data_IF_679620707833
#
_entry.id   IF_679620707833
#
_cell.length_a   1.000
_cell.length_b   1.000
_cell.length_c   1.000
_cell.angle_alpha   90.00
_cell.angle_beta   90.00
_cell.angle_gamma   90.00
#
_symmetry.space_group_name_H-M   'P 1'
#
loop_
_entity.id
_entity.type
_entity.pdbx_description
1 polymer ?
#
# COMPACT_ATOMS: atom_id res chain seq x y z
N UNK A 1 -18.47 56.43 4.44
CA UNK A 1 -18.55 56.73 5.88
C UNK A 1 -17.07 55.86 6.31
N UNK A 2 -16.31 55.63 6.78
CA UNK A 2 -14.89 54.55 6.75
C UNK A 2 -13.73 55.25 6.33
N UNK A 3 -12.99 55.69 6.67
CA UNK A 3 -11.50 55.85 5.83
C UNK A 3 -10.73 54.63 6.47
N UNK A 4 -10.20 54.47 6.10
CA UNK A 4 -8.97 53.55 6.15
C UNK A 4 -7.23 54.04 5.83
N UNK A 5 -6.98 54.86 6.70
CA UNK A 5 -5.60 55.40 6.13
C UNK A 5 -4.41 54.45 5.79
N UNK A 6 -3.59 54.94 4.85
CA UNK A 6 -2.31 54.37 4.15
C UNK A 6 -1.31 55.07 4.50
N UNK A 7 -0.54 55.04 4.92
CA UNK A 7 0.92 55.17 5.76
C UNK A 7 1.92 54.90 4.86
N UNK A 8 2.66 55.36 4.21
CA UNK A 8 4.30 54.99 3.40
C UNK A 8 5.07 55.64 3.99
N UNK A 9 6.12 55.31 3.85
CA UNK A 9 8.11 55.41 3.84
C UNK A 9 8.35 55.04 4.55
N UNK A 10 9.84 54.56 5.30
CA UNK A 10 10.91 54.62 4.60
C UNK A 10 11.50 53.88 5.33
N UNK A 11 12.69 53.47 5.50
CA UNK A 11 14.01 54.07 4.76
C UNK A 11 15.27 53.26 4.85
N UNK A 12 15.95 52.84 3.96
CA UNK A 12 17.68 53.04 3.61
C UNK A 12 18.37 53.29 5.17
N UNK A 13 19.30 51.73 4.70
CA UNK A 13 20.51 51.90 5.41
C UNK A 13 21.77 51.39 6.16
N UNK A 14 22.48 50.59 5.41
CA UNK A 14 23.90 50.69 5.96
C UNK A 14 24.20 48.87 5.82
N UNK A 15 25.41 48.49 5.20
CA UNK A 15 26.63 48.54 5.81
C UNK A 15 27.33 48.11 6.71
N UNK A 16 27.80 46.75 6.31
CA UNK A 16 29.27 46.21 6.70
C UNK A 16 29.23 45.50 7.65
N UNK A 17 30.04 44.74 8.14
CA UNK A 17 31.38 43.88 8.15
C UNK A 17 31.46 42.40 8.37
N UNK A 18 32.45 42.52 7.20
CA UNK A 18 32.98 40.96 7.10
C UNK A 18 33.37 40.55 8.90
N UNK A 19 33.26 38.98 9.47
CA UNK A 19 34.19 39.10 10.69
C UNK A 19 34.75 37.55 9.78
N UNK A 20 35.74 37.46 9.48
CA UNK A 20 36.71 36.27 9.03
C UNK A 20 37.33 35.70 10.60
N UNK A 21 36.59 34.33 11.02
CA UNK A 21 37.37 33.57 11.96
C UNK A 21 38.09 32.66 11.05
N UNK A 22 39.12 32.56 11.31
CA UNK A 22 39.86 31.91 10.63
C UNK A 22 40.13 30.60 12.29
N UNK A 23 39.12 29.00 12.06
CA UNK A 23 39.52 28.18 13.10
C UNK A 23 40.56 27.63 12.50
N UNK A 24 41.56 27.05 12.89
CA UNK A 24 42.74 26.24 12.70
C UNK A 24 42.51 25.02 13.47
N UNK A 25 42.97 23.57 12.83
CA UNK A 25 42.83 22.61 13.54
C UNK A 25 41.69 21.45 13.34
N UNK A 26 41.91 20.15 13.44
CA UNK A 26 43.14 19.47 13.61
C UNK A 26 43.51 18.66 12.00
N UNK A 27 44.80 18.22 11.95
CA UNK A 27 45.47 17.53 11.12
C UNK A 27 45.24 15.83 10.66
N UNK A 28 44.37 15.32 10.12
CA UNK A 28 44.11 13.86 10.32
C UNK A 28 45.15 13.32 9.78
N UNK A 29 45.23 11.97 10.40
CA UNK A 29 46.94 11.30 9.49
C UNK A 29 45.97 10.71 8.33
N UNK A 30 47.52 10.59 7.64
CA UNK A 30 47.30 10.06 6.28
C UNK A 30 46.57 8.13 5.78
N UNK A 31 45.50 8.28 5.15
CA UNK A 31 45.00 7.41 4.60
C UNK A 31 45.52 6.56 3.43
N UNK A 32 46.40 5.33 3.47
CA UNK A 32 46.92 5.06 2.57
C UNK A 32 45.91 4.39 1.37
N UNK A 33 46.42 4.57 0.19
CA UNK A 33 45.47 3.91 -0.97
C UNK A 33 46.07 2.39 -1.16
N UNK A 34 44.41 1.64 -0.66
CA UNK A 34 44.44 0.27 -0.85
C UNK A 34 44.13 -0.08 -2.63
N UNK A 35 45.14 -0.51 -3.30
CA UNK A 35 44.77 -1.15 -4.65
C UNK A 35 43.37 -1.45 -4.74
N UNK A 36 42.81 -1.13 -5.80
CA UNK A 36 41.54 -1.94 -6.64
C UNK A 36 42.55 -2.85 -7.55
N UNK A 37 41.89 -4.11 -6.92
CA UNK A 37 42.19 -5.61 -8.06
C UNK A 37 40.79 -6.06 -8.79
N UNK A 38 40.82 -5.32 -9.99
CA UNK A 38 40.49 -5.37 -11.15
C UNK A 38 40.50 -7.08 -11.57
N UNK A 39 38.88 -7.41 -11.14
CA UNK A 39 38.93 -8.83 -11.62
C UNK A 39 37.89 -9.08 -12.89
N UNK A 40 38.96 -8.68 -14.11
CA UNK A 40 38.85 -9.06 -15.62
C UNK A 40 37.49 -10.29 -15.26
N UNK A 41 36.33 -9.78 -15.91
CA UNK A 41 35.44 -11.13 -16.24
C UNK A 41 35.58 -11.60 -17.86
N UNK A 42 36.50 -12.77 -17.97
CA UNK A 42 36.07 -13.33 -19.44
C UNK A 42 34.63 -13.51 -20.17
N UNK A 43 34.26 -12.45 -20.93
CA UNK A 43 33.19 -13.19 -22.07
C UNK A 43 33.78 -13.79 -22.38
N UNK A 44 32.65 -15.49 -22.75
CA UNK A 44 32.64 -16.41 -23.53
C UNK A 44 31.53 -16.30 -24.61
N UNK A 45 32.09 -16.03 -25.99
CA UNK A 45 31.18 -16.31 -26.96
C UNK A 45 30.44 -17.21 -27.34
N UNK A 46 28.93 -17.56 -27.50
CA UNK A 46 28.54 -18.16 -28.33
C UNK A 46 28.88 -19.50 -29.32
N UNK A 47 28.14 -20.75 -28.83
CA UNK A 47 27.96 -21.34 -30.27
C UNK A 47 26.36 -21.87 -30.33
N UNK A 48 25.76 -21.87 -31.62
CA UNK A 48 24.54 -21.69 -31.80
C UNK A 48 24.19 -23.20 -32.35
N UNK A 49 22.74 -23.53 -32.23
CA UNK A 49 21.85 -24.03 -33.63
C UNK A 49 20.47 -24.70 -32.60
N UNK A 50 19.13 -24.81 -33.22
CA UNK A 50 19.17 -24.80 -34.48
C UNK A 50 17.65 -24.90 -34.34
N UNK A 51 17.30 -24.86 -35.33
CA UNK A 51 15.16 -25.02 -36.00
C UNK A 51 14.53 -26.02 -35.49
N UNK A 52 13.70 -25.84 -35.79
CA UNK A 52 12.50 -26.56 -36.02
C UNK A 52 11.39 -26.44 -34.84
N UNK A 53 9.52 -26.77 -35.12
CA UNK A 53 8.68 -26.72 -35.94
C UNK A 53 7.83 -26.31 -35.53
N UNK A 54 6.51 -25.55 -36.17
CA UNK A 54 5.57 -25.56 -36.76
C UNK A 54 4.36 -27.03 -36.43
N UNK A 55 3.70 -26.84 -35.80
CA UNK A 55 2.57 -27.69 -35.96
C UNK A 55 1.35 -28.00 -34.73
N UNK A 56 0.81 -26.69 -35.19
CA UNK A 56 -0.95 -26.26 -34.18
C UNK A 56 -1.73 -27.75 -34.40
N UNK A 57 -2.43 -28.70 -33.24
CA UNK A 57 -3.51 -29.39 -33.20
C UNK A 57 -5.13 -29.03 -32.55
N UNK A 58 -5.56 -28.88 -33.17
CA UNK A 58 -7.34 -28.24 -33.68
C UNK A 58 -7.56 -28.63 -32.49
N UNK A 59 -8.49 -27.65 -31.47
CA UNK A 59 -9.48 -27.17 -30.73
C UNK A 59 -10.69 -28.41 -30.80
N UNK A 60 -10.98 -28.96 -30.13
CA UNK A 60 -11.71 -30.32 -29.99
C UNK A 60 -13.06 -29.09 -28.92
N UNK A 61 -13.79 -28.53 -29.78
CA UNK A 61 -14.95 -27.57 -28.78
C UNK A 61 -15.90 -28.89 -28.08
N UNK A 62 -16.23 -28.62 -26.67
CA UNK A 62 -17.36 -29.69 -26.74
C UNK A 62 -18.64 -29.29 -27.09
N UNK A 63 -19.21 -30.07 -27.19
CA UNK A 63 -20.98 -30.11 -27.60
C UNK A 63 -21.83 -29.65 -26.94
N UNK A 64 -22.58 -28.25 -27.01
CA UNK A 64 -23.64 -27.57 -26.56
C UNK A 64 -24.82 -28.82 -26.57
N UNK A 65 -25.29 -29.46 -25.65
CA UNK A 65 -26.64 -30.26 -25.62
C UNK A 65 -27.54 -29.12 -25.36
N UNK A 66 -28.56 -28.75 -25.70
CA UNK A 66 -29.52 -28.35 -26.19
C UNK A 66 -30.73 -29.50 -25.69
N UNK A 67 -31.20 -28.80 -24.34
CA UNK A 67 -32.38 -29.49 -23.98
C UNK A 67 -33.87 -28.59 -23.59
N UNK A 68 -34.46 -28.04 -24.36
CA UNK A 68 -35.76 -28.40 -24.49
C UNK A 68 -36.76 -27.57 -22.94
N UNK A 69 -37.13 -26.96 -23.34
CA UNK A 69 -38.44 -26.45 -22.56
C UNK A 69 -39.47 -26.40 -23.63
N UNK A 70 -40.74 -27.05 -22.51
CA UNK A 70 -41.67 -26.65 -22.69
C UNK A 70 -42.54 -26.94 -21.08
N UNK A 71 -43.38 -26.30 -20.96
CA UNK A 71 -45.26 -26.54 -21.12
C UNK A 71 -45.70 -26.20 -19.36
N UNK A 72 -46.13 -24.82 -19.72
CA UNK A 72 -46.94 -23.80 -18.09
C UNK A 72 -48.14 -25.32 -18.73
N UNK A 73 -49.14 -25.50 -17.29
CA UNK A 73 -50.54 -25.73 -16.76
C UNK A 73 -50.32 -24.73 -15.85
N UNK A 74 -51.85 -24.08 -15.76
CA UNK A 74 -52.75 -23.45 -14.91
C UNK A 74 -53.74 -24.37 -13.96
N UNK A 75 -53.74 -24.42 -13.05
CA UNK A 75 -54.97 -24.15 -12.40
C UNK A 75 -54.89 -24.22 -10.36
N UNK A 76 -55.26 -22.96 -9.82
CA UNK A 76 -56.47 -23.37 -8.78
C UNK A 76 -55.81 -22.87 -8.17
N UNK A 77 -57.10 -21.72 -7.75
CA UNK A 77 -57.82 -20.87 -6.82
C UNK A 77 -58.17 -21.85 -5.39
N UNK A 78 -57.60 -22.04 -4.20
CA UNK A 78 -58.42 -22.47 -2.95
C UNK A 78 -58.39 -20.71 -1.95
N UNK A 79 -59.51 -20.15 -1.86
CA UNK A 79 -59.85 -19.13 -1.04
C UNK A 79 -59.98 -20.31 1.12
N UNK A 80 -59.12 -19.82 1.56
CA UNK A 80 -59.92 -20.25 3.35
C UNK A 80 -58.99 -19.53 4.38
N UNK A 81 -59.71 -18.76 5.14
CA UNK A 81 -59.12 -18.78 6.45
C UNK A 81 -57.83 -17.99 7.02
N UNK A 82 -58.25 -16.78 7.39
CA UNK A 82 -57.36 -15.79 8.37
C UNK A 82 -57.47 -16.68 9.53
N UNK A 83 -55.68 -17.03 10.37
CA UNK A 83 -55.44 -17.09 11.53
C UNK A 83 -54.27 -15.91 11.75
N UNK A 84 -54.18 -15.03 12.78
CA UNK A 84 -52.99 -14.14 13.33
C UNK A 84 -52.09 -14.46 13.42
N UNK A 85 -51.31 -13.95 12.19
CA UNK A 85 -49.19 -13.91 11.73
C UNK A 85 -49.26 -13.35 13.18
N UNK A 86 -48.23 -13.96 13.75
CA UNK A 86 -46.97 -13.70 14.44
C UNK A 86 -46.08 -12.73 13.38
N UNK A 87 -45.96 -11.35 14.44
CA UNK A 87 -44.92 -10.16 13.91
C UNK A 87 -43.88 -10.93 13.80
N UNK A 88 -43.75 -11.35 12.68
CA UNK A 88 -41.95 -12.11 12.40
C UNK A 88 -41.07 -10.95 11.65
N UNK A 89 -40.67 -10.13 12.95
CA UNK A 89 -39.63 -9.18 12.25
C UNK A 89 -39.15 -9.98 10.93
N UNK A 90 -39.01 -9.08 9.97
CA UNK A 90 -38.34 -9.11 9.19
C UNK A 90 -37.02 -8.00 8.52
N UNK A 91 -36.67 -8.44 9.58
CA UNK A 91 -35.19 -7.63 10.11
C UNK A 91 -34.19 -8.56 8.45
N UNK A 92 -33.81 -7.38 7.50
CA UNK A 92 -33.61 -8.18 6.66
C UNK A 92 -32.13 -8.22 6.84
N UNK A 93 -31.50 -9.02 6.70
CA UNK A 93 -29.57 -9.38 7.03
C UNK A 93 -28.71 -8.77 6.57
N UNK A 94 -28.54 -7.58 7.22
CA UNK A 94 -27.30 -6.66 7.13
C UNK A 94 -26.82 -7.53 6.52
N UNK A 95 -25.66 -7.11 5.37
CA UNK A 95 -24.54 -8.07 4.91
C UNK A 95 -23.57 -8.28 6.00
N UNK A 96 -22.68 -9.15 6.09
CA UNK A 96 -21.77 -9.86 6.51
C UNK A 96 -20.71 -8.41 6.24
N UNK A 97 -20.24 -8.12 7.45
CA UNK A 97 -18.69 -7.49 7.20
C UNK A 97 -17.48 -8.06 6.60
N UNK A 98 -17.09 -7.65 5.55
CA UNK A 98 -16.08 -8.70 4.82
C UNK A 98 -14.95 -9.27 5.55
N UNK A 99 -14.59 -10.08 5.56
CA UNK A 99 -13.70 -11.06 6.68
C UNK A 99 -12.21 -10.60 6.49
N UNK A 100 -11.67 -10.31 7.01
CA UNK A 100 -9.98 -10.44 6.64
C UNK A 100 -9.39 -11.43 6.11
N UNK A 101 -8.21 -11.16 5.53
CA UNK A 101 -7.52 -12.26 5.09
C UNK A 101 -6.79 -13.36 5.66
N UNK A 102 -6.97 -14.66 5.86
CA UNK A 102 -6.24 -15.62 6.30
C UNK A 102 -6.24 -16.78 6.06
N UNK A 103 -4.09 -17.19 6.27
CA UNK A 103 -3.84 -16.72 7.16
C UNK A 103 -3.32 -15.39 7.04
N UNK A 104 -3.07 -14.53 8.13
CA UNK A 104 -2.22 -12.94 8.00
C UNK A 104 -1.35 -13.17 8.35
N UNK A 105 -0.17 -12.35 8.00
CA UNK A 105 1.06 -12.44 7.79
C UNK A 105 1.02 -11.25 8.84
N UNK A 106 1.38 -11.26 9.97
CA UNK A 106 1.18 -9.73 10.63
C UNK A 106 2.61 -9.75 11.84
N UNK A 107 2.75 -8.54 12.17
CA UNK A 107 4.09 -8.08 13.27
C UNK A 107 2.94 -7.61 14.23
N UNK A 108 3.11 -8.16 15.77
CA UNK A 108 2.00 -7.58 16.64
C UNK A 108 2.99 -7.24 17.81
N UNK A 109 2.93 -5.68 17.97
CA UNK A 109 3.58 -5.03 18.88
C UNK A 109 2.44 -4.23 19.95
N UNK A 110 3.19 -3.55 20.74
CA UNK A 110 2.30 -2.66 21.76
C UNK A 110 2.43 -1.06 21.43
N UNK A 111 1.59 -0.39 20.72
CA UNK A 111 1.29 0.71 20.27
C UNK A 111 1.57 2.26 21.83
N UNK A 112 1.42 1.69 22.93
CA UNK A 112 1.74 2.58 23.91
C UNK A 112 3.48 2.77 23.78
N UNK A 113 4.04 1.99 24.04
CA UNK A 113 5.77 1.45 23.84
C UNK A 113 6.84 1.85 22.75
N UNK A 114 6.34 2.93 21.54
CA UNK A 114 6.86 3.06 20.13
C UNK A 114 8.05 3.85 20.18
N UNK A 115 9.20 3.62 19.45
CA UNK A 115 10.15 4.19 19.66
C UNK A 115 10.51 4.72 17.89
N UNK A 116 10.89 5.19 17.31
CA UNK A 116 11.54 5.88 16.12
C UNK A 116 13.28 5.70 16.54
N UNK A 117 13.27 4.91 15.55
CA UNK A 117 15.38 4.77 15.75
C UNK A 117 15.53 5.30 13.93
N UNK A 118 16.48 6.34 13.36
CA UNK A 118 16.99 6.48 12.15
C UNK A 118 18.39 5.94 11.96
N UNK A 119 18.47 5.49 11.02
CA UNK A 119 19.72 4.35 10.51
C UNK A 119 19.29 4.41 8.74
N UNK A 120 21.02 5.05 8.44
CA UNK A 120 21.08 4.87 6.67
C UNK A 120 19.78 4.96 5.46
N UNK A 121 19.26 6.18 6.17
CA UNK A 121 18.31 6.73 5.35
C UNK A 121 16.59 6.19 5.22
N UNK A 122 16.89 5.04 6.25
CA UNK A 122 15.25 4.68 7.04
C UNK A 122 15.08 4.68 8.70
N UNK A 123 13.80 5.13 8.62
CA UNK A 123 13.17 5.69 9.60
C UNK A 123 12.69 4.28 10.20
N UNK A 124 12.95 3.60 11.14
CA UNK A 124 12.55 2.73 11.88
C UNK A 124 11.66 2.72 13.43
N UNK A 125 10.42 2.13 13.35
CA UNK A 125 9.33 2.01 14.35
C UNK A 125 9.50 1.14 14.97
N UNK A 126 10.09 0.74 15.92
CA UNK A 126 10.32 -0.32 17.33
C UNK A 126 9.33 -0.47 18.18
N UNK A 127 8.94 -1.40 18.29
CA UNK A 127 8.36 -2.23 19.79
C UNK A 127 9.57 -2.87 20.36
N UNK A 128 10.13 -2.27 21.66
CA UNK A 128 11.76 -2.84 22.45
C UNK A 128 12.74 -2.81 21.16
N UNK A 129 12.77 -4.40 21.05
CA UNK A 129 13.67 -4.85 19.72
C UNK A 129 13.11 -5.29 18.49
N UNK A 130 12.01 -4.78 18.28
CA UNK A 130 11.06 -5.41 16.93
C UNK A 130 10.59 -4.11 15.85
N UNK A 131 11.23 -4.51 15.17
CA UNK A 131 10.31 -3.75 14.29
C UNK A 131 9.36 -3.85 13.75
N UNK A 132 8.57 -2.77 13.90
CA UNK A 132 7.09 -2.66 13.69
C UNK A 132 6.59 -2.44 11.64
N UNK A 133 7.91 -1.37 11.69
CA UNK A 133 7.76 -0.58 10.30
C UNK A 133 9.05 0.18 10.32
N UNK A 134 9.43 0.25 8.74
CA UNK A 134 10.73 0.70 8.10
C UNK A 134 9.65 1.89 6.97
N UNK A 135 10.50 2.92 7.33
CA UNK A 135 9.91 4.33 5.81
C UNK A 135 11.28 4.74 6.13
N UNK A 136 11.15 4.89 4.10
CA UNK A 136 12.58 5.61 3.85
C UNK A 136 12.10 6.71 4.23
N UNK A 137 12.94 7.82 3.83
CA UNK A 137 13.28 9.26 4.29
C UNK A 137 14.50 9.79 4.89
N UNK A 138 15.09 10.87 4.78
CA UNK A 138 15.96 11.98 5.07
C UNK A 138 15.82 12.06 6.52
N UNK A 139 17.02 12.14 7.55
CA UNK A 139 17.08 11.98 9.20
C UNK A 139 16.33 13.82 9.37
N UNK A 140 16.24 14.73 8.11
CA UNK A 140 15.36 15.73 8.69
C UNK A 140 13.76 15.94 7.99
N UNK A 141 13.08 14.56 7.60
CA UNK A 141 12.13 14.45 7.00
C UNK A 141 10.53 14.15 8.45
N UNK A 142 9.61 14.47 8.27
CA UNK A 142 8.67 13.95 9.38
C UNK A 142 7.91 12.22 8.98
N UNK A 143 8.84 11.91 8.34
CA UNK A 143 8.00 10.51 7.90
C UNK A 143 8.38 9.39 9.26
N UNK A 144 9.57 9.40 9.91
CA UNK A 144 9.69 8.69 11.09
C UNK A 144 8.36 9.13 12.33
N UNK A 145 8.05 10.10 12.49
CA UNK A 145 6.76 10.87 13.31
C UNK A 145 5.37 10.64 12.85
N UNK A 146 5.18 10.66 11.44
CA UNK A 146 4.28 9.93 10.90
C UNK A 146 3.56 8.59 10.97
N UNK A 147 4.48 7.68 10.55
CA UNK A 147 4.94 6.10 11.11
C UNK A 147 4.61 5.74 12.17
N UNK A 148 4.99 6.11 13.54
CA UNK A 148 5.16 6.50 15.10
C UNK A 148 3.38 6.85 15.06
N UNK A 149 3.04 7.76 14.75
CA UNK A 149 1.62 8.20 14.80
C UNK A 149 0.53 7.72 13.95
N UNK A 150 1.04 6.66 13.17
CA UNK A 150 0.09 5.90 12.94
C UNK A 150 0.34 4.05 13.22
N UNK A 151 1.53 3.94 13.56
CA UNK A 151 1.23 2.17 14.14
C UNK A 151 0.99 2.33 15.60
N UNK A 152 1.01 4.06 16.36
CA UNK A 152 0.15 4.34 17.47
C UNK A 152 -1.36 3.98 17.62
N UNK A 153 -2.31 4.06 16.39
CA UNK A 153 -3.47 3.79 16.13
C UNK A 153 -3.81 2.18 16.07
N UNK A 154 -3.03 1.09 16.19
CA UNK A 154 -2.64 0.07 15.75
C UNK A 154 -2.71 -1.08 16.74
N UNK A 155 -2.58 -1.84 16.64
CA UNK A 155 -2.28 -2.96 17.48
C UNK A 155 -0.96 -4.20 16.75
N UNK A 156 -1.76 -3.98 15.85
CA UNK A 156 -0.67 -5.19 14.53
C UNK A 156 -0.27 -4.79 13.07
N UNK A 157 0.52 -4.45 12.16
CA UNK A 157 1.15 -3.83 10.95
C UNK A 157 1.15 -5.48 10.18
N UNK A 158 0.50 -5.35 9.33
CA UNK A 158 0.51 -6.75 8.53
C UNK A 158 0.87 -6.79 7.26
N UNK A 159 0.57 -7.85 6.19
CA UNK A 159 1.15 -7.68 4.74
C UNK A 159 0.46 -8.72 3.95
N UNK A 160 0.64 -8.45 2.58
CA UNK A 160 0.34 -9.48 2.04
C UNK A 160 1.35 -9.43 0.69
N UNK A 161 2.05 -10.51 -0.16
CA UNK A 161 2.34 -10.53 -0.88
C UNK A 161 4.16 -10.55 -1.02
N UNK A 162 4.21 -10.15 0.89
CA UNK A 162 6.26 -10.49 1.40
C UNK A 162 6.92 -11.21 0.95
N UNK A 163 6.31 -12.32 0.64
CA UNK A 163 7.03 -13.78 -0.26
C UNK A 163 7.28 -13.58 -1.53
N UNK A 164 7.08 -12.85 -2.26
CA UNK A 164 6.88 -12.69 -3.55
C UNK A 164 8.58 -12.56 -4.51
N UNK A 165 8.82 -12.95 -5.71
CA UNK A 165 9.81 -13.75 -6.17
C UNK A 165 9.73 -12.18 -7.24
N UNK A 166 9.40 -11.33 -7.07
CA UNK A 166 9.59 -10.24 -8.69
C UNK A 166 10.67 -9.18 -7.87
N UNK A 167 11.40 -8.94 -9.11
CA UNK A 167 12.59 -7.81 -8.70
C UNK A 167 12.31 -6.66 -8.59
N UNK A 168 11.08 -6.16 -8.13
CA UNK A 168 10.61 -5.28 -7.47
C UNK A 168 9.78 -5.64 -6.66
N UNK A 169 10.12 -6.01 -5.69
CA UNK A 169 9.17 -7.13 -4.88
C UNK A 169 8.26 -6.21 -3.58
N UNK A 170 8.73 -4.99 -3.67
CA UNK A 170 8.21 -4.59 -2.69
C UNK A 170 7.05 -3.77 -3.43
N UNK A 171 7.05 -3.31 -4.30
CA UNK A 171 5.71 -2.55 -5.27
C UNK A 171 4.66 -3.69 -5.09
N UNK A 172 4.56 -4.92 -5.27
CA UNK A 172 3.84 -5.86 -4.46
C UNK A 172 3.46 -6.10 -3.27
N UNK A 173 4.17 -5.63 -2.34
CA UNK A 173 3.64 -5.86 -1.05
C UNK A 173 2.96 -4.71 -0.66
N UNK A 174 1.69 -5.21 0.25
CA UNK A 174 0.56 -4.67 0.89
C UNK A 174 0.54 -4.59 1.98
N UNK A 175 0.75 -3.43 2.59
CA UNK A 175 0.59 -3.20 4.00
C UNK A 175 -0.86 -2.71 4.38
N UNK A 176 -0.81 -3.21 5.87
CA UNK A 176 -2.54 -2.80 6.27
C UNK A 176 -1.98 -3.08 7.53
N UNK A 177 -3.09 -1.99 8.81
CA UNK A 177 -2.79 -2.06 10.05
C UNK A 177 -4.18 -2.68 10.31
N UNK A 178 -4.61 -3.11 11.63
CA UNK A 178 -5.41 -3.73 12.31
C UNK A 178 -5.32 -3.66 14.11
N UNK A 179 -6.50 -4.21 14.49
CA UNK A 179 -6.64 -4.59 15.93
C UNK A 179 -6.35 -2.60 16.41
N UNK A 180 -7.64 -2.03 16.84
CA UNK A 180 -7.41 -0.39 16.90
C UNK A 180 -6.94 -0.64 18.14
N UNK A 181 -6.06 0.49 18.30
CA UNK A 181 -5.55 1.18 19.88
C UNK A 181 -6.27 1.57 20.46
N UNK A 182 -7.46 2.20 19.79
CA UNK A 182 -8.18 3.53 20.51
C UNK A 182 -7.67 4.81 20.57
N UNK A 183 -6.49 4.56 20.09
CA UNK A 183 -5.30 6.05 20.31
C UNK A 183 -5.86 6.72 18.84
N UNK A 184 -6.12 8.15 18.87
CA UNK A 184 -6.43 9.00 17.60
C UNK A 184 -5.25 10.08 17.92
N UNK A 185 -4.19 9.44 16.84
CA UNK A 185 -2.82 10.42 16.35
C UNK A 185 -3.43 11.84 15.24
N UNK A 186 -2.55 12.55 15.34
CA UNK A 186 -2.53 13.28 14.35
C UNK A 186 -1.28 12.99 12.97
N UNK A 187 -1.70 12.23 11.88
CA UNK A 187 -0.43 12.06 11.04
C UNK A 187 -0.33 13.61 10.35
N UNK A 188 0.82 14.31 10.03
CA UNK A 188 0.84 15.48 9.34
C UNK A 188 0.99 14.99 7.70
N UNK A 189 0.28 16.51 7.31
CA UNK A 189 -0.16 15.74 5.84
C UNK A 189 -1.01 14.69 5.35
N UNK A 190 -1.84 13.95 6.18
CA UNK A 190 -2.63 12.91 6.18
C UNK A 190 -3.51 13.28 5.12
N UNK A 191 -4.31 14.35 5.03
CA UNK A 191 -5.05 14.34 4.07
C UNK A 191 -4.95 14.44 2.67
N UNK A 192 -3.89 15.17 1.99
CA UNK A 192 -3.01 14.87 0.84
C UNK A 192 -2.75 13.52 0.60
N UNK A 193 -2.25 12.80 1.07
CA UNK A 193 -1.80 11.39 1.17
C UNK A 193 -3.00 10.55 0.81
N UNK A 194 -4.19 10.91 1.16
CA UNK A 194 -4.84 9.71 1.12
C UNK A 194 -5.93 10.27 0.12
N UNK A 195 -5.93 9.20 -1.04
CA UNK A 195 -7.13 8.56 -1.88
C UNK A 195 -8.30 8.36 -1.46
N UNK A 196 -9.66 8.87 -1.69
CA UNK A 196 -10.90 8.20 -1.77
C UNK A 196 -11.19 6.89 -2.86
N UNK A 197 -12.13 5.85 -2.83
CA UNK A 197 -12.23 5.00 -3.48
C UNK A 197 -13.54 4.28 -3.27
N UNK A 198 -14.27 4.26 -4.34
CA UNK A 198 -15.70 2.93 -4.04
C UNK A 198 -15.29 1.52 -3.72
N UNK A 199 -15.74 1.47 -2.08
CA UNK A 199 -15.67 -0.12 -2.12
C UNK A 199 -16.61 -0.65 -2.78
N UNK A 200 -17.79 -0.60 -2.72
CA UNK A 200 -18.94 -1.31 -3.82
C UNK A 200 -18.54 -1.42 -5.15
N UNK A 201 -17.49 -0.72 -5.40
CA UNK A 201 -16.99 -1.38 -7.31
C UNK A 201 -15.47 -1.81 -7.25
N UNK A 202 -15.15 -2.70 -5.97
CA UNK A 202 -13.41 -2.96 -6.02
C UNK A 202 -13.44 -4.45 -7.08
N UNK A 203 -12.87 -3.94 -8.11
CA UNK A 203 -12.38 -5.34 -9.12
C UNK A 203 -10.71 -5.71 -9.26
N UNK A 204 -10.55 -7.47 -9.08
CA UNK A 204 -9.59 -7.86 -9.34
C UNK A 204 -9.16 -8.02 -10.74
N UNK A 205 -8.24 -7.45 -11.54
CA UNK A 205 -8.05 -7.55 -12.92
C UNK A 205 -5.94 -7.89 -12.78
N UNK A 206 -6.41 -9.19 -13.53
CA UNK A 206 -4.99 -9.87 -14.39
C UNK A 206 -4.46 -8.36 -15.49
N UNK A 207 -3.28 -7.86 -15.00
CA UNK A 207 -2.64 -7.26 -16.06
C UNK A 207 -2.19 -7.57 -16.99
N UNK A 208 -2.33 -9.50 -17.53
CA UNK A 208 -1.55 -10.08 -18.17
C UNK A 208 -0.03 -10.01 -18.86
N UNK A 209 0.28 -11.02 -19.58
CA UNK A 209 1.93 -11.23 -20.05
C UNK A 209 2.91 -11.30 -18.47
N UNK A 210 2.27 -12.17 -17.53
CA UNK A 210 3.25 -12.00 -16.04
C UNK A 210 3.32 -10.94 -15.58
N UNK A 211 2.93 -10.02 -15.83
CA UNK A 211 3.53 -8.77 -14.50
C UNK A 211 2.37 -8.56 -13.55
N UNK A 212 1.52 -9.09 -13.49
CA UNK A 212 0.60 -9.46 -12.07
C UNK A 212 -0.47 -9.71 -12.37
N UNK A 213 -0.99 -8.83 -11.03
CA UNK A 213 -2.68 -8.47 -10.44
C UNK A 213 -2.70 -7.14 -9.99
N UNK A 214 -3.81 -6.78 -10.12
CA UNK A 214 -4.39 -5.48 -9.69
C UNK A 214 -5.47 -5.25 -8.75
N UNK A 215 -6.03 -4.66 -7.59
CA UNK A 215 -7.11 -4.14 -7.52
C UNK A 215 -7.12 -3.00 -7.45
N UNK A 216 -8.56 -2.28 -8.26
CA UNK A 216 -8.94 -1.08 -8.82
C UNK A 216 -10.87 -0.76 -8.42
N UNK A 217 -10.80 0.17 -8.62
CA UNK A 217 -11.90 0.81 -8.38
C UNK A 217 -12.29 2.02 -10.03
N UNK A 218 -13.35 1.01 -11.08
CA UNK A 218 -12.87 1.97 -12.10
C UNK A 218 -11.48 1.66 -12.65
N UNK A 219 -11.05 2.81 -13.37
CA UNK A 219 -9.80 3.07 -13.97
C UNK A 219 -8.82 3.09 -12.70
N UNK A 220 -8.99 3.38 -11.34
CA UNK A 220 -8.05 4.17 -10.15
C UNK A 220 -7.32 2.67 -9.89
N UNK A 221 -6.19 2.11 -10.28
CA UNK A 221 -5.69 1.23 -9.93
C UNK A 221 -4.97 1.83 -8.21
N UNK A 222 -5.66 1.00 -7.20
CA UNK A 222 -5.34 0.76 -5.67
C UNK A 222 -4.38 0.54 -5.54
N UNK A 223 -3.53 -0.94 -5.52
CA UNK A 223 -2.76 -1.40 -5.35
C UNK A 223 -2.15 -2.80 -6.29
N UNK A 224 -0.78 -2.68 -6.49
CA UNK A 224 -0.46 -3.91 -7.16
C UNK A 224 0.08 -5.40 -6.40
N UNK A 225 -0.08 -6.66 -6.75
CA UNK A 225 -0.20 -7.86 -6.47
C UNK A 225 0.68 -8.98 -7.11
N UNK A 226 1.47 -9.96 -6.86
CA UNK A 226 2.41 -10.70 -7.43
C UNK A 226 1.33 -11.55 -8.00
N UNK A 227 0.31 -12.55 -7.38
CA UNK A 227 -0.80 -13.30 -7.81
C UNK A 227 -2.16 -12.95 -7.33
N UNK A 228 -2.71 -13.63 -7.95
CA UNK A 228 -4.68 -13.31 -7.74
C UNK A 228 -4.96 -13.73 -6.19
N UNK A 229 -4.52 -14.44 -5.74
CA UNK A 229 -4.94 -15.01 -4.24
C UNK A 229 -4.73 -13.55 -3.54
N UNK A 230 -3.29 -13.07 -3.29
CA UNK A 230 -2.94 -11.92 -2.85
C UNK A 230 -3.81 -10.53 -3.44
N UNK A 231 -4.27 -10.77 -4.95
CA UNK A 231 -5.11 -9.45 -4.95
C UNK A 231 -6.74 -9.63 -4.68
N UNK A 232 -6.97 -11.10 -4.02
CA UNK A 232 -8.14 -11.29 -3.60
C UNK A 232 -8.32 -10.81 -2.43
N UNK A 233 -6.82 -10.87 -1.38
CA UNK A 233 -6.82 -10.56 -0.10
C UNK A 233 -7.13 -9.10 0.19
N UNK A 234 -6.01 -8.70 -1.07
CA UNK A 234 -5.83 -7.01 -0.90
C UNK A 234 -7.52 -6.28 -1.33
N UNK A 235 -8.35 -6.76 -2.11
CA UNK A 235 -9.46 -6.32 -2.25
C UNK A 235 -10.04 -6.71 -0.76
N UNK A 236 -10.26 -7.74 -0.09
CA UNK A 236 -10.72 -7.87 1.17
C UNK A 236 -9.93 -6.84 2.48
N UNK A 237 -9.31 -6.23 2.17
CA UNK A 237 -8.73 -5.27 3.10
C UNK A 237 -9.18 -3.95 2.61
N UNK A 238 -9.21 -3.59 1.37
CA UNK A 238 -9.46 -2.54 0.41
C UNK A 238 -11.09 -2.52 0.86
N UNK A 239 -11.90 -3.65 0.64
CA UNK A 239 -13.13 -3.43 1.29
C UNK A 239 -13.63 -3.09 2.33
N UNK A 240 -12.62 -2.95 3.25
CA UNK A 240 -12.88 -2.69 4.80
C UNK A 240 -12.90 -1.12 4.93
N UNK A 241 -12.10 -0.21 4.04
CA UNK A 241 -11.78 1.00 3.84
C UNK A 241 -12.12 2.31 3.56
N UNK A 242 -12.63 3.01 3.68
CA UNK A 242 -13.06 4.28 2.53
C UNK A 242 -12.18 5.17 1.52
N UNK A 243 -10.58 5.26 2.33
CA UNK A 243 -9.38 5.74 1.73
C UNK A 243 -8.13 4.77 1.80
N UNK A 244 -7.34 4.97 1.01
CA UNK A 244 -6.27 4.75 0.73
C UNK A 244 -5.04 5.23 0.96
N UNK A 245 -4.19 5.64 1.90
CA UNK A 245 -3.16 6.53 2.26
C UNK A 245 -1.78 6.33 2.02
N UNK A 246 -1.08 6.89 1.73
CA UNK A 246 0.65 6.44 1.79
C UNK A 246 1.43 7.40 2.43
N UNK A 247 2.51 6.58 3.03
CA UNK A 247 3.13 7.38 4.23
C UNK A 247 4.74 7.53 3.26
N UNK A 248 5.16 8.70 3.03
CA UNK A 248 6.81 8.74 2.62
C UNK A 248 6.40 9.46 1.00
N UNK A 249 7.28 10.09 0.72
CA UNK A 249 7.68 10.71 -0.34
C UNK A 249 8.79 10.56 -1.58
N UNK A 250 9.26 9.17 -1.45
CA UNK A 250 10.72 8.32 -2.32
C UNK A 250 10.84 9.14 -3.29
N UNK A 251 12.19 10.03 -3.44
CA UNK A 251 12.63 10.65 -4.69
C UNK A 251 12.80 9.97 -5.64
N UNK A 252 13.02 8.51 -5.27
CA UNK A 252 13.34 7.79 -6.76
C UNK A 252 12.29 6.23 -6.51
N UNK A 253 11.62 5.76 -7.75
CA UNK A 253 10.89 5.06 -8.13
C UNK A 253 11.01 3.30 -7.17
N UNK A 254 12.21 2.91 -6.55
CA UNK A 254 13.13 1.88 -5.61
C UNK A 254 12.48 2.12 -4.03
N UNK A 255 12.02 3.30 -3.56
CA UNK A 255 11.73 3.40 -2.50
C UNK A 255 10.24 3.13 -1.61
N UNK A 256 10.03 2.16 -1.13
CA UNK A 256 9.17 2.21 -0.71
C UNK A 256 7.82 3.03 0.09
N UNK A 257 6.36 3.29 -0.32
CA UNK A 257 5.94 3.34 0.58
C UNK A 257 5.26 2.78 1.30
N UNK A 258 4.79 3.01 2.88
CA UNK A 258 3.70 2.29 4.00
C UNK A 258 2.01 2.66 3.06
N UNK A 259 1.72 1.95 2.97
CA UNK A 259 0.06 2.01 2.37
C UNK A 259 -0.21 1.72 3.29
N UNK A 260 -1.83 2.24 3.73
CA UNK A 260 -2.85 1.85 5.09
C UNK A 260 -3.96 2.64 4.44
N UNK A 261 -5.12 1.47 4.99
CA UNK A 261 -6.21 2.23 4.84
C UNK A 261 -7.05 2.86 6.10
N UNK A 262 -7.71 3.66 5.70
CA UNK A 262 -8.86 4.32 6.82
C UNK A 262 -10.26 4.18 6.09
#
# INVERSE_FOLDING_TARGET
MWTVVSDRRGSLGATGRRLRRRARGPTLPGMRPTPLLALAAVCVLATATACGGDEGDPVTAPTFSTVVSPTAAPVASASAAASPAPARSSARPSPAAPSWPSPADCVSYNPNNLTVQYEAGIHQVMDGSKIVARLHGGPGENIGDQGLALAQRYKRHCFIGRGNGREDANAFVFDYWRDSSGKRTTIPGEDDACSSYDRGNLQVNDMGGGQGWRVKDDDNVLHLFDDESDARDGRLVLAKYGRICRLGNPPDDDQDYVTYGR
#
